data_IF_805224448209
#
_entry.id   IF_805224448209
#
_cell.length_a   1.000
_cell.length_b   1.000
_cell.length_c   1.000
_cell.angle_alpha   90.00
_cell.angle_beta   90.00
_cell.angle_gamma   90.00
#
_symmetry.space_group_name_H-M   'P 1'
#
loop_
_entity.id
_entity.type
_entity.pdbx_description
1 polymer ?
#
# COMPACT_ATOMS: atom_id res chain seq x y z
N UNK A 1 22.88 -10.40 -10.07
CA UNK A 1 22.97 -11.36 -9.06
C UNK A 1 21.27 -10.24 -8.12
N UNK A 2 20.53 -11.03 -7.28
CA UNK A 2 19.52 -10.14 -6.44
C UNK A 2 20.30 -8.77 -5.60
N UNK A 3 19.22 -8.02 -6.07
CA UNK A 3 19.08 -6.56 -5.27
C UNK A 3 19.07 -6.65 -4.22
N UNK A 4 19.91 -6.10 -3.16
CA UNK A 4 20.41 -5.88 -1.77
C UNK A 4 20.00 -4.73 -1.41
N UNK A 5 19.54 -4.87 -0.56
CA UNK A 5 19.18 -3.26 0.67
C UNK A 5 19.65 -3.77 2.17
N UNK A 6 19.78 -2.57 2.75
CA UNK A 6 20.36 -2.48 4.37
C UNK A 6 18.66 -2.15 4.99
N UNK A 7 18.48 -3.49 6.23
CA UNK A 7 17.19 -2.92 7.09
C UNK A 7 17.74 -2.54 8.35
N UNK A 8 17.75 -1.68 9.32
CA UNK A 8 18.15 -0.97 10.49
C UNK A 8 16.67 -0.85 11.51
N UNK A 9 16.89 -1.95 12.35
CA UNK A 9 15.68 -1.81 13.54
C UNK A 9 16.33 -1.10 14.53
N UNK A 10 15.24 -0.07 15.23
CA UNK A 10 16.23 0.54 15.87
C UNK A 10 15.17 0.37 17.57
N UNK A 11 15.62 -0.53 18.68
CA UNK A 11 14.94 -1.10 19.57
C UNK A 11 15.20 -0.31 20.73
N UNK A 12 14.68 0.05 21.72
CA UNK A 12 15.05 0.44 23.37
C UNK A 12 16.81 0.35 23.89
N UNK A 13 16.64 -1.14 23.24
CA UNK A 13 17.61 -2.12 24.10
C UNK A 13 18.95 -2.07 22.51
N UNK A 14 18.36 -2.57 21.40
CA UNK A 14 19.58 -2.65 20.64
C UNK A 14 19.07 -2.63 19.61
N UNK A 15 20.26 -2.21 18.78
CA UNK A 15 20.07 -1.72 17.26
C UNK A 15 20.65 -2.98 16.71
N UNK A 16 19.47 -3.21 15.69
CA UNK A 16 19.87 -4.53 14.48
C UNK A 16 19.92 -3.95 12.82
N UNK A 17 20.71 -4.42 12.35
CA UNK A 17 20.77 -3.93 11.53
C UNK A 17 21.22 -5.22 9.84
N UNK A 18 20.93 -5.85 9.12
CA UNK A 18 20.57 -6.77 8.05
C UNK A 18 20.90 -6.04 6.76
N UNK A 19 21.75 -6.94 6.20
CA UNK A 19 22.10 -7.27 4.20
C UNK A 19 20.96 -8.01 3.90
N UNK A 20 20.21 -7.26 3.08
CA UNK A 20 18.73 -8.26 2.69
C UNK A 20 18.83 -8.19 1.37
N UNK A 21 18.35 -9.26 0.83
CA UNK A 21 17.82 -9.44 -0.95
C UNK A 21 16.67 -9.01 -1.00
N UNK A 22 16.43 -9.07 -2.19
CA UNK A 22 14.81 -8.57 -2.75
C UNK A 22 13.86 -9.58 -2.19
N UNK A 23 14.13 -10.78 -2.25
CA UNK A 23 13.32 -11.58 -2.01
C UNK A 23 12.93 -12.16 -0.32
N UNK A 24 13.82 -10.87 0.61
CA UNK A 24 13.68 -10.53 1.96
C UNK A 24 14.82 -11.81 2.66
N UNK A 25 16.05 -12.69 2.12
CA UNK A 25 16.73 -13.32 2.91
C UNK A 25 18.37 -12.74 3.13
N UNK A 26 18.32 -12.66 4.83
CA UNK A 26 19.24 -11.61 5.18
C UNK A 26 20.93 -12.94 5.27
N UNK A 27 21.70 -12.00 4.08
CA UNK A 27 22.73 -12.27 4.37
C UNK A 27 23.74 -12.00 4.69
N UNK A 28 23.89 -11.42 5.61
CA UNK A 28 24.78 -10.63 6.90
C UNK A 28 24.16 -9.55 7.85
N UNK A 29 24.35 -10.09 9.25
CA UNK A 29 23.04 -9.49 10.16
C UNK A 29 23.74 -8.92 11.63
N UNK A 30 23.94 -7.89 11.63
CA UNK A 30 24.85 -7.21 12.86
C UNK A 30 23.53 -6.47 14.20
N UNK A 31 24.00 -7.13 15.43
CA UNK A 31 23.32 -6.22 16.53
C UNK A 31 24.56 -5.22 17.58
N UNK A 32 23.94 -4.47 17.98
CA UNK A 32 24.69 -3.35 19.04
C UNK A 32 24.26 -3.35 19.88
N UNK A 33 24.29 -2.63 20.99
CA UNK A 33 23.65 -1.86 21.73
C UNK A 33 22.84 -0.54 21.59
N UNK A 34 21.61 -0.14 21.54
CA UNK A 34 21.14 1.56 21.43
C UNK A 34 21.77 2.59 22.65
N UNK A 35 22.41 3.41 22.02
CA UNK A 35 23.24 4.46 22.93
C UNK A 35 21.88 5.29 23.37
N UNK A 36 22.23 5.75 24.40
CA UNK A 36 20.98 6.68 25.27
C UNK A 36 20.71 7.40 24.49
N UNK A 37 22.04 8.59 23.68
CA UNK A 37 21.91 9.89 23.40
C UNK A 37 21.96 9.81 21.53
N UNK A 38 20.60 10.45 21.57
CA UNK A 38 20.61 10.20 20.43
C UNK A 38 21.33 10.65 19.12
N UNK A 39 22.01 11.63 19.18
CA UNK A 39 23.49 11.78 18.18
C UNK A 39 24.02 10.86 17.77
N UNK A 40 24.58 9.79 18.94
CA UNK A 40 25.51 8.74 18.81
C UNK A 40 24.48 7.34 18.11
N UNK A 41 23.04 7.34 17.87
CA UNK A 41 22.02 6.45 17.48
C UNK A 41 22.97 6.97 15.90
N UNK A 42 22.60 7.69 15.09
CA UNK A 42 23.05 8.11 14.07
C UNK A 42 24.52 7.73 14.20
N UNK A 43 25.18 7.54 14.40
CA UNK A 43 26.76 7.41 14.21
C UNK A 43 26.99 5.42 14.68
N UNK A 44 25.94 5.19 15.50
CA UNK A 44 25.91 3.52 15.41
C UNK A 44 25.31 3.28 14.32
N UNK A 45 23.95 3.62 13.21
CA UNK A 45 23.75 3.28 12.52
C UNK A 45 24.47 3.05 11.00
N UNK A 46 24.95 4.78 11.22
CA UNK A 46 26.04 4.93 10.23
C UNK A 46 27.42 3.92 10.00
N UNK A 47 28.30 3.80 11.13
CA UNK A 47 28.88 2.25 11.53
C UNK A 47 28.45 1.40 11.22
N UNK A 48 27.06 0.54 11.36
CA UNK A 48 26.44 -0.44 11.09
C UNK A 48 26.38 -0.97 9.75
N UNK A 49 25.68 0.12 9.23
CA UNK A 49 25.43 0.43 7.59
C UNK A 49 26.79 0.34 6.61
N UNK A 50 27.58 0.76 7.18
CA UNK A 50 29.21 1.13 6.32
C UNK A 50 29.79 -0.65 6.45
N UNK A 51 29.52 -1.53 7.63
CA UNK A 51 30.14 -3.17 7.40
C UNK A 51 29.42 -3.73 6.73
N UNK A 52 28.33 -3.72 6.47
CA UNK A 52 26.96 -4.43 5.77
C UNK A 52 26.96 -3.91 3.92
N UNK A 53 27.82 -2.55 3.68
CA UNK A 53 27.63 -2.42 2.53
C UNK A 53 28.70 -2.26 2.04
N UNK A 54 28.78 -3.98 1.55
CA UNK A 54 30.28 -4.01 0.99
C UNK A 54 30.23 -4.33 -0.80
N UNK A 55 28.67 -4.59 -1.45
CA UNK A 55 28.39 -4.93 -2.58
C UNK A 55 27.79 -3.64 -3.26
N UNK A 56 26.94 -2.44 -2.58
CA UNK A 56 26.36 -1.46 -2.63
C UNK A 56 25.21 -2.07 -2.94
N UNK A 57 24.53 -1.62 -1.69
CA UNK A 57 22.85 -1.78 -1.39
C UNK A 57 22.39 -0.59 -2.13
N UNK A 58 21.16 -1.08 -2.45
CA UNK A 58 20.21 -0.07 -3.20
C UNK A 58 19.86 1.22 -2.43
N UNK A 59 19.64 0.30 -1.17
CA UNK A 59 19.17 1.81 -0.45
C UNK A 59 19.00 1.07 1.38
N UNK A 60 18.73 2.11 2.29
CA UNK A 60 18.73 2.11 3.53
C UNK A 60 17.37 2.43 3.97
N UNK A 61 16.87 1.19 5.09
CA UNK A 61 15.29 1.36 5.36
C UNK A 61 15.58 0.98 6.82
N UNK A 62 14.65 1.69 7.54
CA UNK A 62 15.07 1.87 9.03
C UNK A 62 13.80 2.29 9.71
N UNK A 63 13.28 1.15 10.57
CA UNK A 63 12.48 0.86 11.68
C UNK A 63 12.53 2.12 12.81
N UNK A 64 12.20 2.67 13.02
CA UNK A 64 12.13 3.30 14.58
C UNK A 64 10.85 3.51 15.55
N UNK A 65 11.34 3.09 16.82
CA UNK A 65 10.24 3.32 17.82
C UNK A 65 9.33 4.27 17.95
N UNK A 66 8.49 4.37 18.10
CA UNK A 66 7.53 5.48 18.38
C UNK A 66 6.93 5.50 16.97
N UNK A 67 6.38 7.09 16.90
CA UNK A 67 5.54 8.00 16.34
C UNK A 67 6.12 8.29 14.63
N UNK A 68 6.22 7.92 13.46
CA UNK A 68 6.72 8.41 12.09
C UNK A 68 6.03 9.26 11.47
N UNK A 69 5.72 9.93 11.03
CA UNK A 69 4.92 10.80 9.65
C UNK A 69 6.26 9.98 8.47
N UNK A 70 6.04 9.11 7.75
CA UNK A 70 6.88 8.68 6.90
C UNK A 70 6.80 9.59 5.33
N UNK A 71 5.85 9.95 5.08
CA UNK A 71 5.28 10.99 4.62
C UNK A 71 6.16 12.64 4.14
N UNK A 72 6.33 13.19 5.26
CA UNK A 72 7.08 14.09 5.71
C UNK A 72 8.87 13.97 6.64
N UNK A 73 9.07 11.91 6.41
CA UNK A 73 10.29 11.78 6.91
C UNK A 73 10.26 12.25 8.27
N UNK A 74 9.44 12.72 8.88
CA UNK A 74 9.93 13.58 9.86
C UNK A 74 9.48 12.36 11.31
N UNK A 75 10.24 12.36 12.34
CA UNK A 75 9.98 11.63 13.74
C UNK A 75 9.27 12.32 14.82
N UNK A 76 8.01 12.04 15.07
CA UNK A 76 7.21 13.07 15.44
C UNK A 76 7.20 12.90 17.20
N UNK A 77 7.17 11.31 17.58
CA UNK A 77 7.86 11.44 19.08
C UNK A 77 8.29 9.94 19.21
N UNK A 78 9.66 9.92 20.08
CA UNK A 78 9.97 8.20 20.19
C UNK A 78 9.77 8.21 21.92
N UNK A 79 9.61 6.29 21.50
CA UNK A 79 8.82 6.03 23.05
C UNK A 79 10.49 5.71 24.19
N UNK A 80 10.71 4.68 24.45
CA UNK A 80 12.11 4.79 25.46
C UNK A 80 13.15 5.40 24.74
N UNK A 81 13.26 5.77 23.29
CA UNK A 81 14.32 6.61 22.98
C UNK A 81 14.09 7.58 21.90
N UNK A 82 13.93 9.02 22.13
CA UNK A 82 13.14 10.13 21.67
C UNK A 82 14.30 10.82 20.53
N UNK A 83 14.40 10.38 19.44
CA UNK A 83 15.04 10.75 17.74
C UNK A 83 13.82 12.28 17.56
N UNK A 84 12.57 12.55 17.91
CA UNK A 84 12.17 13.89 18.07
C UNK A 84 12.80 15.47 17.51
N UNK A 85 13.02 15.49 16.01
CA UNK A 85 13.87 17.11 16.70
C UNK A 85 14.73 16.96 15.45
N UNK A 86 15.40 15.57 15.27
CA UNK A 86 16.54 15.27 14.17
C UNK A 86 16.20 14.90 13.17
N UNK A 87 16.91 15.69 12.15
CA UNK A 87 16.85 15.35 10.80
C UNK A 87 17.37 13.95 9.80
N UNK A 88 16.89 12.79 10.72
CA UNK A 88 17.56 11.38 11.10
C UNK A 88 17.38 11.05 9.89
N UNK A 89 16.94 11.03 8.96
CA UNK A 89 17.04 10.65 7.50
C UNK A 89 18.06 11.37 6.81
N UNK A 90 17.62 12.77 6.82
CA UNK A 90 18.85 13.33 5.96
C UNK A 90 20.57 13.41 6.37
N UNK A 91 20.89 13.30 7.66
CA UNK A 91 22.29 12.70 7.87
C UNK A 91 22.60 11.91 7.86
N UNK A 92 21.31 10.81 8.01
CA UNK A 92 22.55 9.52 7.49
C UNK A 92 22.21 9.52 6.06
N UNK A 93 21.30 9.60 5.08
CA UNK A 93 21.72 10.23 3.43
C UNK A 93 23.26 11.16 3.22
N UNK A 94 23.16 12.19 4.05
CA UNK A 94 24.70 13.09 3.71
C UNK A 94 26.24 12.26 3.95
N UNK A 95 25.62 11.52 5.25
CA UNK A 95 26.64 10.44 5.61
C UNK A 95 27.07 9.32 4.56
N UNK A 96 26.30 8.24 4.14
CA UNK A 96 26.13 7.54 3.46
C UNK A 96 25.80 7.51 1.90
N UNK A 97 25.51 8.39 1.48
CA UNK A 97 25.58 8.51 -0.16
C UNK A 97 24.05 7.73 -0.87
N UNK A 98 23.79 7.70 0.25
CA UNK A 98 22.24 6.18 -0.39
C UNK A 98 20.82 6.63 -0.31
N UNK A 99 20.00 6.32 -0.61
CA UNK A 99 18.37 6.39 0.00
C UNK A 99 18.13 6.50 1.26
N UNK A 100 17.34 6.92 2.23
CA UNK A 100 16.66 6.44 3.61
C UNK A 100 15.49 6.26 3.61
N UNK A 101 14.88 5.49 3.91
CA UNK A 101 13.44 5.25 4.17
C UNK A 101 13.60 4.94 5.87
N UNK A 102 12.59 5.82 5.99
CA UNK A 102 12.06 5.61 7.65
C UNK A 102 10.47 5.54 7.61
N UNK A 103 10.59 4.95 8.53
CA UNK A 103 8.98 4.50 9.24
C UNK A 103 9.26 3.72 10.70
N UNK A 104 7.88 3.59 11.23
CA UNK A 104 7.67 3.03 12.50
C UNK A 104 8.22 1.63 12.49
N UNK A 105 8.75 1.15 13.36
CA UNK A 105 9.43 -0.03 13.71
C UNK A 105 7.75 -1.71 12.83
N UNK A 106 7.23 -0.94 13.81
CA UNK A 106 6.15 -2.18 13.94
C UNK A 106 5.25 -2.32 12.47
N UNK A 107 5.13 -1.08 11.51
CA UNK A 107 5.14 -0.78 10.45
C UNK A 107 6.00 -1.81 9.66
N UNK A 108 7.36 -1.16 9.55
CA UNK A 108 8.34 -2.42 8.95
C UNK A 108 7.89 -4.29 9.35
N UNK A 109 7.76 -4.41 10.71
CA UNK A 109 7.27 -5.71 10.44
C UNK A 109 6.39 -6.42 9.77
N UNK A 110 5.24 -5.39 9.80
CA UNK A 110 4.02 -5.53 9.08
C UNK A 110 4.83 -6.16 7.27
N UNK A 111 5.10 -4.84 6.81
CA UNK A 111 5.91 -4.97 5.12
C UNK A 111 6.55 -6.33 5.82
N UNK A 112 7.49 -6.44 6.05
CA UNK A 112 7.91 -8.29 5.92
C UNK A 112 6.98 -9.34 6.13
N UNK A 113 6.04 -9.16 6.91
CA UNK A 113 5.14 -10.37 7.04
C UNK A 113 4.19 -10.38 6.05
N UNK A 114 3.61 -9.46 5.13
CA UNK A 114 2.90 -9.57 4.24
C UNK A 114 3.83 -9.71 2.84
N UNK A 115 5.05 -9.65 2.88
CA UNK A 115 5.88 -10.32 1.52
C UNK A 115 5.64 -11.11 1.87
N UNK A 116 6.90 -11.88 2.67
CA UNK A 116 7.00 -12.90 3.01
C UNK A 116 6.51 -13.78 4.12
N UNK A 117 5.77 -13.31 5.39
CA UNK A 117 5.37 -14.23 6.25
C UNK A 117 3.92 -14.66 6.29
N UNK A 118 3.89 -14.24 7.44
CA UNK A 118 1.81 -15.17 7.73
C UNK A 118 1.05 -14.01 7.53
N UNK A 119 1.36 -12.91 6.74
CA UNK A 119 0.54 -12.13 6.02
C UNK A 119 0.31 -12.36 5.08
N UNK A 120 1.05 -13.09 4.11
CA UNK A 120 1.52 -13.05 2.64
C UNK A 120 0.09 -13.17 1.88
N UNK A 121 -0.48 -12.71 1.25
CA UNK A 121 -1.69 -12.84 0.22
C UNK A 121 -2.91 -12.17 0.85
N UNK A 122 -2.99 -11.42 1.88
CA UNK A 122 -3.72 -10.46 2.46
C UNK A 122 -4.22 -8.94 2.17
N UNK A 123 -4.46 -8.32 1.87
CA UNK A 123 -4.81 -7.12 1.72
C UNK A 123 -4.92 -6.40 2.67
N UNK A 124 -5.64 -6.29 3.45
CA UNK A 124 -6.21 -5.74 4.98
C UNK A 124 -5.45 -6.50 6.04
N UNK A 125 -5.23 -5.84 6.67
CA UNK A 125 -4.00 -6.62 7.90
C UNK A 125 -3.88 -5.79 9.07
N UNK A 126 -4.09 -6.04 10.45
CA UNK A 126 -3.92 -5.54 11.48
C UNK A 126 -2.75 -6.63 12.39
N UNK A 127 -1.87 -5.98 12.31
CA UNK A 127 -1.05 -6.95 13.36
C UNK A 127 -0.46 -5.80 14.80
N UNK A 128 -0.88 -6.88 15.74
CA UNK A 128 0.04 -6.60 17.19
C UNK A 128 1.14 -7.05 17.04
N UNK A 129 2.07 -6.04 17.40
CA UNK A 129 3.95 -6.48 18.03
C UNK A 129 3.58 -6.25 19.78
N UNK A 130 3.49 -8.00 20.93
CA UNK A 130 3.35 -8.18 21.77
C UNK A 130 4.98 -8.32 22.36
N UNK A 131 5.80 -7.51 23.03
CA UNK A 131 6.94 -7.74 23.92
C UNK A 131 6.91 -6.77 24.78
N UNK A 132 7.86 -6.16 25.02
CA UNK A 132 7.97 -5.22 26.57
C UNK A 132 6.31 -4.82 26.96
N UNK A 133 6.07 -4.38 25.75
CA UNK A 133 5.58 -3.20 25.51
C UNK A 133 4.19 -4.05 24.56
N UNK A 134 3.01 -3.45 23.72
CA UNK A 134 2.09 -3.34 22.21
C UNK A 134 2.58 -2.80 21.70
N UNK A 135 2.74 -2.57 20.50
CA UNK A 135 2.73 -1.79 19.13
C UNK A 135 1.65 -2.28 18.02
N UNK A 136 1.80 -1.81 17.33
CA UNK A 136 0.44 -2.17 16.14
C UNK A 136 1.40 -1.47 14.88
N UNK A 137 0.70 -2.03 14.11
CA UNK A 137 0.57 -1.73 12.33
C UNK A 137 -0.70 -2.26 11.70
N UNK A 138 -1.51 -1.54 10.48
CA UNK A 138 -2.28 -1.68 9.89
C UNK A 138 -1.32 -1.30 8.08
N UNK A 139 -2.59 -2.65 7.46
CA UNK A 139 -2.22 -2.07 5.75
C UNK A 139 -3.83 -2.15 5.23
N UNK A 140 -3.80 -1.54 4.49
CA UNK A 140 -4.98 -1.86 3.35
C UNK A 140 -4.72 -1.71 2.36
N UNK A 141 -5.18 -2.30 0.99
CA UNK A 141 -5.01 -2.70 -0.26
C UNK A 141 -3.38 -3.04 -0.23
N UNK A 142 -2.96 -3.79 0.41
CA UNK A 142 -1.77 -4.33 0.30
C UNK A 142 -0.45 -3.03 0.65
N UNK A 143 -0.63 -1.96 1.01
CA UNK A 143 0.01 -1.26 1.67
C UNK A 143 -0.32 -0.65 3.41
N UNK A 144 0.83 0.03 3.41
CA UNK A 144 1.02 0.32 5.55
C UNK A 144 -0.43 1.40 5.58
N UNK A 145 -0.83 1.51 5.83
CA UNK A 145 -2.08 2.82 6.20
C UNK A 145 -1.72 3.59 7.40
N UNK A 146 -1.45 5.00 7.29
CA UNK A 146 -0.97 5.90 7.82
C UNK A 146 -2.06 6.90 8.63
N UNK A 147 -3.17 6.59 7.88
CA UNK A 147 -4.21 7.54 8.08
C UNK A 147 -4.26 8.72 7.51
N UNK A 148 -4.42 10.00 8.86
CA UNK A 148 -3.70 11.46 8.64
C UNK A 148 -1.98 11.47 8.83
N UNK A 149 -1.54 10.52 9.83
CA UNK A 149 -0.34 10.41 9.79
C UNK A 149 0.60 9.20 10.31
N UNK A 150 -0.14 8.76 11.63
CA UNK A 150 0.45 7.85 11.92
C UNK A 150 -0.52 6.63 13.05
N UNK A 151 -1.64 6.30 12.08
CA UNK A 151 -2.50 5.06 12.15
C UNK A 151 -1.53 3.86 12.80
N UNK A 152 -2.37 3.34 13.21
CA UNK A 152 -1.56 1.73 13.52
C UNK A 152 -0.86 1.46 14.98
N UNK A 153 -1.58 2.90 16.08
CA UNK A 153 -1.33 2.33 17.70
C UNK A 153 -2.10 1.54 18.18
N UNK A 154 -2.38 0.60 17.82
CA UNK A 154 -3.33 -0.39 18.33
C UNK A 154 -3.34 -0.94 19.70
N UNK A 155 -1.91 -0.87 20.40
CA UNK A 155 -1.87 -1.06 21.79
C UNK A 155 -2.38 -0.05 22.72
N UNK A 156 -2.34 1.05 22.19
CA UNK A 156 -3.48 2.04 23.06
C UNK A 156 -4.54 2.09 22.78
N UNK A 157 -5.41 1.34 22.18
CA UNK A 157 -6.69 0.86 22.55
C UNK A 157 -7.05 0.78 23.71
N UNK A 158 -8.37 1.86 23.89
CA UNK A 158 -8.63 1.54 25.38
C UNK A 158 -10.02 0.74 26.17
N UNK A 159 -9.14 -0.67 26.20
CA UNK A 159 -10.42 -1.90 26.75
C UNK A 159 -10.95 -1.76 28.07
N UNK A 160 -10.43 -0.91 29.10
CA UNK A 160 -11.33 -0.65 30.43
C UNK A 160 -10.93 0.46 31.00
N UNK A 161 -12.31 1.91 30.49
CA UNK A 161 -12.03 2.87 30.44
C UNK A 161 -11.39 3.55 32.07
N UNK A 162 -11.48 3.08 33.18
CA UNK A 162 -11.21 3.59 34.44
C UNK A 162 -9.75 2.36 35.02
N UNK A 163 -8.67 1.84 34.01
CA UNK A 163 -7.48 1.07 34.13
C UNK A 163 -6.23 1.67 34.52
N UNK A 164 -5.53 0.96 34.52
CA UNK A 164 -4.41 1.88 34.90
C UNK A 164 -4.31 2.82 33.89
N UNK A 165 -2.68 3.78 34.43
CA UNK A 165 -2.34 5.11 33.31
C UNK A 165 -1.38 4.51 32.18
N UNK A 166 -1.68 4.49 31.15
CA UNK A 166 -0.41 4.11 30.20
C UNK A 166 0.21 5.09 30.04
N UNK A 167 1.78 4.94 29.26
CA UNK A 167 2.73 5.71 28.86
C UNK A 167 2.20 6.86 28.30
N UNK A 168 1.07 6.69 27.16
CA UNK A 168 0.47 7.61 26.42
C UNK A 168 -0.37 8.61 26.95
N UNK A 169 -0.41 8.43 28.15
CA UNK A 169 -1.40 8.94 29.24
C UNK A 169 -2.76 9.34 29.29
N UNK A 170 -3.41 8.17 28.47
CA UNK A 170 -4.95 7.50 28.53
C UNK A 170 -4.57 6.52 29.70
N UNK A 171 -5.84 5.76 29.86
CA UNK A 171 -6.22 4.83 31.08
C UNK A 171 -6.57 3.47 30.05
N UNK A 172 -6.40 2.80 30.82
CA UNK A 172 -6.95 1.61 30.17
C UNK A 172 -6.53 1.10 29.08
N UNK A 173 -5.35 1.22 28.49
CA UNK A 173 -4.70 1.07 27.34
C UNK A 173 -4.52 -0.26 27.66
N UNK A 174 -4.92 -1.45 26.12
CA UNK A 174 -4.27 -3.13 26.16
C UNK A 174 -3.12 -2.87 26.34
N UNK A 175 -2.40 -2.80 26.00
CA UNK A 175 -1.04 -2.74 26.56
C UNK A 175 -0.31 -2.53 27.95
N UNK A 176 -1.30 -2.13 29.09
CA UNK A 176 -1.30 -1.83 30.36
C UNK A 176 -1.58 -3.51 30.83
N UNK A 177 -2.39 -4.20 30.17
CA UNK A 177 -3.07 -5.78 30.59
C UNK A 177 -2.53 -6.78 29.67
N UNK A 178 -2.24 -6.85 28.60
CA UNK A 178 -1.60 -7.42 27.40
C UNK A 178 -0.08 -7.79 27.07
N UNK A 179 0.44 -6.70 27.73
CA UNK A 179 2.04 -6.65 27.23
C UNK A 179 2.35 -7.78 27.94
N UNK A 180 4.04 -7.67 27.78
CA UNK A 180 5.35 -8.86 28.74
C UNK A 180 5.48 -7.80 30.14
N UNK A 181 5.17 -6.79 30.10
CA UNK A 181 5.21 -6.20 30.91
C UNK A 181 4.38 -6.54 32.25
N UNK A 182 3.11 -6.02 31.47
CA UNK A 182 1.38 -6.53 32.04
C UNK A 182 1.98 -7.98 32.88
N UNK A 183 1.99 -9.02 31.94
CA UNK A 183 1.83 -10.80 31.86
C UNK A 183 2.93 -10.36 33.73
N UNK A 184 4.09 -9.86 33.74
CA UNK A 184 5.16 -9.99 34.78
C UNK A 184 4.19 -9.88 36.44
N UNK A 185 3.69 -8.40 35.83
CA UNK A 185 2.91 -7.95 36.75
C UNK A 185 2.06 -9.16 37.39
N UNK A 186 1.02 -9.38 36.79
CA UNK A 186 0.03 -10.33 36.90
C UNK A 186 0.86 -11.86 37.61
N UNK A 187 1.57 -12.03 37.22
CA UNK A 187 2.74 -13.36 37.47
C UNK A 187 2.83 -12.75 39.00
N UNK A 188 3.56 -11.76 39.28
CA UNK A 188 3.55 -11.63 40.40
C UNK A 188 2.74 -11.18 41.72
N UNK A 189 1.67 -10.87 41.03
CA UNK A 189 0.57 -9.96 41.67
C UNK A 189 -0.13 -11.85 42.52
N UNK A 190 -0.03 -12.52 41.37
CA UNK A 190 -0.75 -14.19 41.75
C UNK A 190 0.23 -14.90 42.83
N UNK A 191 1.73 -14.61 42.72
CA UNK A 191 2.82 -15.22 43.49
C UNK A 191 3.26 -16.29 43.07
N UNK A 192 3.42 -15.93 41.89
CA UNK A 192 3.73 -17.46 40.81
C UNK A 192 5.22 -17.44 40.63
N UNK A 193 5.65 -18.47 40.67
CA UNK A 193 7.60 -18.28 40.59
C UNK A 193 7.70 -18.73 39.12
N UNK A 194 6.40 -18.73 38.68
CA UNK A 194 7.23 -18.94 37.32
C UNK A 194 7.86 -18.10 36.59
N UNK A 195 9.16 -18.20 35.69
CA UNK A 195 9.79 -17.39 35.10
C UNK A 195 9.76 -16.71 33.51
N UNK A 196 8.73 -17.99 33.43
CA UNK A 196 8.58 -17.60 31.47
C UNK A 196 6.65 -17.33 31.94
N UNK A 197 6.46 -17.24 30.40
CA UNK A 197 4.68 -17.69 29.64
C UNK A 197 4.82 -19.18 29.77
N UNK A 198 5.82 -19.64 29.16
CA UNK A 198 5.57 -21.13 29.24
C UNK A 198 5.46 -22.20 30.04
N UNK A 199 6.42 -21.83 31.29
CA UNK A 199 5.90 -22.02 32.65
C UNK A 199 4.09 -22.06 33.37
N UNK A 200 3.50 -20.79 32.95
CA UNK A 200 2.16 -20.19 33.06
C UNK A 200 1.41 -21.57 32.43
N UNK A 201 1.92 -21.30 31.07
CA UNK A 201 1.02 -22.57 29.91
C UNK A 201 0.65 -24.44 30.49
N UNK A 202 1.75 -24.39 30.87
CA UNK A 202 2.31 -26.15 31.66
C UNK A 202 1.42 -26.31 33.18
N UNK A 203 2.02 -24.85 33.96
CA UNK A 203 0.98 -25.31 35.22
C UNK A 203 -0.20 -24.92 34.92
N UNK A 204 -0.91 -24.13 33.94
CA UNK A 204 -2.50 -24.60 33.81
C UNK A 204 -2.58 -25.37 33.02
N UNK A 205 -2.11 -26.14 32.18
CA UNK A 205 -2.34 -27.59 31.66
C UNK A 205 -2.14 -28.27 32.95
N UNK A 206 -1.66 -28.50 33.58
CA UNK A 206 -1.48 -29.24 34.55
C UNK A 206 -2.44 -28.60 36.11
N UNK A 207 -3.81 -28.23 35.57
CA UNK A 207 -4.49 -28.33 36.42
C UNK A 207 -4.76 -26.84 37.38
N UNK A 208 -3.38 -26.05 37.29
CA UNK A 208 -3.36 -24.96 37.83
C UNK A 208 -4.04 -23.83 37.94
N UNK A 209 -5.49 -23.67 39.00
CA UNK A 209 -6.11 -22.49 38.82
C UNK A 209 -5.80 -21.11 38.63
N UNK A 210 -4.75 -20.80 39.13
CA UNK A 210 -4.20 -19.11 39.53
C UNK A 210 -3.34 -19.48 38.07
N UNK A 211 -2.70 -20.22 37.69
CA UNK A 211 -1.74 -20.11 36.24
C UNK A 211 -3.25 -20.01 35.42
N UNK A 212 -3.91 -20.19 35.27
CA UNK A 212 -5.36 -19.85 34.41
C UNK A 212 -5.57 -18.86 34.11
N UNK A 213 -5.97 -18.18 35.74
CA UNK A 213 -6.33 -17.05 35.90
C UNK A 213 -5.52 -15.90 35.56
N UNK A 214 -4.65 -15.77 35.71
CA UNK A 214 -3.10 -14.99 35.34
C UNK A 214 -3.39 -15.13 33.35
N UNK A 215 -3.38 -16.22 33.19
CA UNK A 215 -3.52 -16.42 31.42
C UNK A 215 -4.79 -15.25 30.57
N UNK A 216 -5.96 -15.75 31.45
CA UNK A 216 -7.34 -14.33 31.36
C UNK A 216 -7.48 -13.65 31.41
N UNK A 217 -6.33 -13.30 32.57
CA UNK A 217 -6.29 -11.98 32.80
C UNK A 217 -5.91 -11.02 32.23
N UNK A 218 -4.53 -12.02 31.33
CA UNK A 218 -4.01 -11.20 29.97
C UNK A 218 -4.56 -11.41 29.00
N UNK A 219 -5.01 -12.38 28.78
CA UNK A 219 -5.67 -12.34 27.14
C UNK A 219 -6.78 -11.78 26.86
N UNK A 220 -7.94 -11.69 28.22
CA UNK A 220 -9.08 -10.97 27.69
C UNK A 220 -9.60 -9.91 27.63
N UNK A 221 -8.39 -8.98 28.21
CA UNK A 221 -8.18 -7.54 27.47
C UNK A 221 -7.56 -7.42 26.03
N UNK A 222 -7.14 -8.58 25.62
CA UNK A 222 -6.49 -8.52 24.34
C UNK A 222 -7.59 -8.58 23.11
N UNK A 223 -8.17 -9.93 23.87
CA UNK A 223 -9.34 -10.22 22.86
C UNK A 223 -10.48 -9.40 22.66
N UNK A 224 -10.45 -8.33 23.78
CA UNK A 224 -11.42 -6.98 23.74
C UNK A 224 -10.61 -5.82 22.74
N UNK A 225 -9.33 -5.67 22.79
CA UNK A 225 -9.12 -5.14 21.39
C UNK A 225 -9.00 -5.83 20.01
N UNK A 226 -8.82 -7.00 20.08
CA UNK A 226 -8.80 -7.55 18.63
C UNK A 226 -10.76 -7.51 17.92
N UNK A 227 -11.31 -7.58 18.59
CA UNK A 227 -13.29 -7.42 18.24
C UNK A 227 -13.10 -5.90 18.13
N UNK A 228 -13.01 -4.86 18.98
CA UNK A 228 -12.79 -3.09 18.42
C UNK A 228 -12.09 -3.37 17.09
N UNK A 229 -10.97 -3.81 16.94
CA UNK A 229 -9.92 -3.75 15.32
C UNK A 229 -11.15 -4.33 14.59
N UNK A 230 -11.85 -5.49 15.10
CA UNK A 230 -12.78 -6.05 13.93
C UNK A 230 -13.60 -5.22 13.53
N UNK A 231 -14.61 -4.56 14.49
CA UNK A 231 -15.54 -3.86 14.44
C UNK A 231 -15.29 -2.37 13.77
N UNK A 232 -14.06 -2.09 13.84
CA UNK A 232 -13.59 -0.68 13.11
C UNK A 232 -13.04 -0.88 11.33
N UNK A 233 -12.19 -1.56 11.23
CA UNK A 233 -11.61 -1.97 10.28
C UNK A 233 -11.93 -3.20 9.42
N UNK A 234 -12.53 -3.99 9.82
CA UNK A 234 -12.70 -5.44 9.32
C UNK A 234 -11.97 -6.27 8.18
N UNK A 235 -10.61 -6.32 9.02
CA UNK A 235 -9.58 -6.63 8.04
C UNK A 235 -9.32 -8.61 7.82
N UNK A 236 -8.88 -8.85 6.96
CA UNK A 236 -8.87 -9.88 6.28
C UNK A 236 -8.21 -11.06 7.38
N UNK A 237 -7.16 -10.06 8.03
CA UNK A 237 -6.53 -11.56 9.46
C UNK A 237 -6.30 -9.92 9.95
N UNK A 238 -5.82 -10.48 11.63
CA UNK A 238 -5.29 -10.05 12.42
C UNK A 238 -3.58 -10.65 13.08
N UNK A 239 -2.65 -10.55 12.32
CA UNK A 239 -1.44 -10.88 12.72
C UNK A 239 -1.04 -10.55 14.24
N UNK A 240 -0.74 -11.47 14.95
CA UNK A 240 -0.14 -11.49 16.22
C UNK A 240 1.59 -11.53 16.36
N UNK A 241 2.27 -10.85 16.18
CA UNK A 241 3.66 -10.74 16.51
C UNK A 241 4.46 -9.93 17.22
N UNK A 242 5.82 -10.23 17.48
CA UNK A 242 6.50 -9.73 18.96
C UNK A 242 6.74 -10.93 19.34
N UNK A 243 7.96 -11.10 20.48
CA UNK A 243 8.48 -12.17 21.15
C UNK A 243 7.09 -12.98 22.23
N UNK A 244 5.96 -12.48 22.25
CA UNK A 244 4.54 -13.12 22.91
C UNK A 244 3.59 -13.25 22.22
N UNK A 245 3.95 -13.03 20.48
CA UNK A 245 2.72 -13.00 19.89
C UNK A 245 2.68 -14.42 19.17
N UNK A 246 3.13 -15.76 19.51
CA UNK A 246 2.35 -16.66 19.33
C UNK A 246 2.13 -17.24 21.02
N UNK A 247 2.65 -16.75 21.74
CA UNK A 247 1.71 -17.34 23.55
C UNK A 247 0.75 -16.51 23.37
N UNK A 248 0.46 -15.49 22.85
CA UNK A 248 -1.11 -14.39 22.65
C UNK A 248 -2.09 -15.23 21.60
N UNK A 249 -1.63 -15.94 20.80
CA UNK A 249 -2.23 -16.46 20.27
C UNK A 249 -2.71 -17.50 20.75
N UNK A 250 -1.67 -18.29 21.35
CA UNK A 250 -2.34 -19.67 22.06
C UNK A 250 -2.90 -19.52 23.58
N UNK A 251 -2.84 -18.04 24.30
CA UNK A 251 -4.24 -18.05 25.15
C UNK A 251 -5.37 -17.26 24.66
N UNK A 252 -5.29 -16.93 23.82
CA UNK A 252 -6.69 -16.69 23.05
C UNK A 252 -7.44 -17.60 22.18
N UNK A 253 -6.49 -18.67 21.80
CA UNK A 253 -7.65 -20.15 21.41
C UNK A 253 -8.23 -20.90 22.60
N UNK A 254 -7.81 -20.74 24.02
CA UNK A 254 -8.49 -20.94 24.78
C UNK A 254 -9.50 -20.17 25.48
N UNK A 255 -9.84 -18.82 25.28
CA UNK A 255 -10.71 -18.15 25.52
C UNK A 255 -11.89 -17.97 24.65
N UNK A 256 -13.40 -18.24 25.25
CA UNK A 256 -14.47 -18.19 24.18
C UNK A 256 -14.86 -17.16 23.48
N UNK A 257 -15.06 -17.09 22.09
CA UNK A 257 -15.52 -16.00 21.28
C UNK A 257 -16.83 -15.53 22.05
N UNK A 258 -16.52 -14.12 22.48
CA UNK A 258 -17.73 -13.10 23.33
C UNK A 258 -19.26 -12.73 22.31
N UNK A 259 -19.10 -12.79 21.27
CA UNK A 259 -20.07 -12.89 20.28
C UNK A 259 -19.73 -13.36 19.01
N UNK A 260 -21.03 -13.60 18.46
CA UNK A 260 -20.38 -14.48 16.67
C UNK A 260 -20.52 -13.38 15.84
N UNK A 261 -20.51 -12.11 15.92
CA UNK A 261 -20.55 -11.02 15.30
C UNK A 261 -19.31 -10.78 14.75
N UNK A 262 -18.19 -10.50 15.20
CA UNK A 262 -16.85 -10.12 14.68
C UNK A 262 -15.71 -11.72 15.21
N UNK A 263 -15.39 -12.24 14.13
CA UNK A 263 -14.95 -13.40 13.95
C UNK A 263 -13.27 -13.25 12.90
N UNK A 264 -12.24 -12.32 13.62
CA UNK A 264 -11.45 -12.21 12.85
C UNK A 264 -10.62 -13.34 12.43
N UNK A 265 -9.95 -13.83 11.71
CA UNK A 265 -9.09 -14.49 11.34
C UNK A 265 -7.48 -14.61 12.06
N UNK A 266 -7.51 -14.83 13.15
CA UNK A 266 -6.05 -14.66 14.22
C UNK A 266 -5.30 -15.93 13.61
N UNK A 267 -3.91 -14.98 13.50
CA UNK A 267 -2.94 -15.66 13.04
C UNK A 267 -1.41 -15.46 13.97
N UNK A 268 -0.61 -16.80 13.98
CA UNK A 268 0.89 -15.77 14.68
C UNK A 268 1.59 -15.19 13.28
N UNK A 269 2.51 -13.97 13.61
CA UNK A 269 3.34 -13.86 12.95
C UNK A 269 4.85 -15.04 12.12
N UNK A 270 5.74 -14.81 11.56
CA UNK A 270 6.21 -15.73 10.94
C UNK A 270 7.63 -15.57 10.92
N UNK A 271 8.31 -14.55 11.08
CA UNK A 271 9.79 -13.94 10.82
C UNK A 271 10.01 -13.54 12.35
N UNK A 272 9.05 -13.68 13.62
CA UNK A 272 9.48 -13.48 14.42
C UNK A 272 10.82 -11.82 14.74
N UNK A 273 11.69 -12.21 15.11
CA UNK A 273 12.65 -11.46 15.61
C UNK A 273 13.65 -10.42 14.38
N UNK A 274 13.88 -11.06 13.49
CA UNK A 274 14.00 -10.39 11.91
C UNK A 274 13.33 -9.61 11.11
N UNK A 275 11.88 -9.49 11.83
CA UNK A 275 10.60 -9.17 10.95
C UNK A 275 10.67 -7.67 10.63
N UNK A 276 11.29 -6.88 11.57
CA UNK A 276 11.92 -5.44 11.55
C UNK A 276 13.17 -5.22 10.58
N UNK A 277 14.00 -5.67 10.46
CA UNK A 277 15.16 -5.54 9.85
C UNK A 277 14.86 -6.21 8.21
N UNK A 278 14.10 -7.30 8.13
CA UNK A 278 13.47 -7.50 6.86
C UNK A 278 12.76 -6.97 6.32
N UNK A 279 11.71 -6.14 6.94
CA UNK A 279 10.68 -5.29 6.21
C UNK A 279 11.09 -3.86 6.19
N UNK A 280 12.28 -3.50 6.88
CA UNK A 280 13.37 -2.30 6.80
C UNK A 280 14.23 -2.29 5.76
N UNK A 281 14.52 -3.14 4.94
CA UNK A 281 15.08 -3.73 3.74
C UNK A 281 14.13 -3.71 2.49
N UNK A 282 12.63 -4.81 3.03
CA UNK A 282 12.02 -4.65 1.95
C UNK A 282 11.52 -3.38 1.10
N UNK A 283 11.11 -2.18 2.12
CA UNK A 283 10.64 -1.10 2.27
C UNK A 283 11.47 -0.26 1.01
N UNK A 284 12.63 -0.72 0.90
CA UNK A 284 13.35 0.19 -0.18
C UNK A 284 13.28 -0.70 -1.48
N UNK A 285 12.91 -1.47 -1.70
CA UNK A 285 12.68 -2.33 -2.96
C UNK A 285 11.41 -2.04 -3.50
N UNK A 286 10.56 -1.66 -2.84
CA UNK A 286 9.52 -1.06 -3.71
C UNK A 286 7.88 -0.33 -2.60
N UNK A 287 7.78 0.76 -2.85
CA UNK A 287 6.60 1.27 -2.92
C UNK A 287 6.42 2.13 -4.64
N UNK A 288 5.78 1.33 -5.85
CA UNK A 288 5.45 2.15 -6.62
C UNK A 288 4.24 2.22 -6.99
N UNK A 289 3.69 2.95 -5.50
CA UNK A 289 2.48 3.14 -4.89
C UNK A 289 2.14 4.50 -4.51
N UNK A 290 3.79 5.12 -4.65
CA UNK A 290 3.69 6.38 -4.42
C UNK A 290 4.98 7.03 -4.96
N UNK A 291 4.94 6.54 -6.68
CA UNK A 291 5.99 7.35 -7.50
C UNK A 291 5.64 8.70 -7.21
N UNK A 292 6.40 10.04 -7.20
CA UNK A 292 5.92 10.90 -7.72
C UNK A 292 5.63 10.76 -9.17
N UNK A 293 5.92 9.80 -9.77
CA UNK A 293 5.47 9.86 -11.17
C UNK A 293 3.88 10.02 -11.48
N UNK A 294 3.65 10.84 -12.44
CA UNK A 294 2.41 10.72 -12.80
C UNK A 294 2.43 10.04 -14.16
N UNK A 295 1.17 9.04 -14.45
CA UNK A 295 1.14 8.41 -14.91
C UNK A 295 -0.09 8.07 -15.99
N UNK A 296 -0.46 7.40 -17.19
CA UNK A 296 -1.44 7.43 -18.03
C UNK A 296 -1.90 6.01 -18.74
N UNK A 297 -2.78 5.76 -18.70
CA UNK A 297 -3.42 4.67 -19.44
C UNK A 297 -4.34 4.75 -20.51
N UNK A 298 -3.64 5.45 -21.28
CA UNK A 298 -4.39 5.70 -23.38
C UNK A 298 -5.15 4.29 -23.52
N UNK A 299 -6.62 4.50 -23.72
CA UNK A 299 -7.89 3.44 -24.25
C UNK A 299 -8.15 3.88 -25.54
N UNK A 300 -6.55 3.40 -26.21
CA UNK A 300 -7.09 3.76 -27.68
C UNK A 300 -7.87 2.63 -28.83
N UNK A 301 -9.04 3.33 -29.52
CA UNK A 301 -9.58 2.66 -30.38
C UNK A 301 -10.30 3.47 -31.55
N UNK A 302 -10.68 3.19 -32.78
CA UNK A 302 -12.12 3.65 -33.21
C UNK A 302 -13.25 3.69 -32.75
N UNK A 303 -13.87 4.99 -32.78
CA UNK A 303 -15.36 4.57 -32.59
C UNK A 303 -16.07 3.40 -32.70
N UNK A 304 -16.85 2.85 -31.62
CA UNK A 304 -17.27 1.98 -32.08
C UNK A 304 -16.37 0.03 -31.26
N UNK A 305 -15.38 0.76 -31.11
CA UNK A 305 -14.49 -0.41 -31.01
C UNK A 305 -14.46 -1.20 -29.08
N UNK A 306 -15.32 -0.74 -28.44
CA UNK A 306 -15.34 -1.23 -27.19
C UNK A 306 -14.64 -0.54 -26.09
N UNK A 307 -13.48 0.62 -26.29
CA UNK A 307 -12.68 1.28 -25.78
C UNK A 307 -13.51 1.72 -23.85
N UNK A 308 -14.79 2.96 -24.54
CA UNK A 308 -15.67 3.15 -23.56
C UNK A 308 -15.31 2.37 -22.01
N UNK A 309 -16.27 0.92 -22.92
CA UNK A 309 -16.72 0.04 -22.03
C UNK A 309 -15.53 -0.28 -21.00
N UNK A 310 -14.22 -0.65 -21.54
CA UNK A 310 -12.59 -1.10 -21.31
C UNK A 310 -12.35 -0.30 -20.27
N UNK A 311 -12.50 1.03 -20.55
CA UNK A 311 -11.95 2.19 -19.87
C UNK A 311 -12.65 2.44 -18.46
N UNK A 312 -14.28 1.88 -18.96
CA UNK A 312 -15.26 1.98 -17.36
C UNK A 312 -14.40 0.73 -16.65
N UNK A 313 -14.54 -0.33 -17.26
CA UNK A 313 -14.46 -1.92 -16.77
C UNK A 313 -12.83 -2.10 -15.58
N UNK A 314 -11.78 -0.85 -16.45
CA UNK A 314 -10.64 -1.11 -15.78
C UNK A 314 -10.59 0.48 -14.34
N UNK A 315 -11.15 1.65 -14.67
CA UNK A 315 -11.73 2.44 -13.72
C UNK A 315 -12.33 1.96 -12.35
N UNK A 316 -13.18 0.93 -12.88
CA UNK A 316 -14.16 0.22 -11.73
C UNK A 316 -13.43 -0.63 -10.88
N UNK A 317 -12.04 -1.01 -11.33
CA UNK A 317 -11.03 -1.86 -10.16
C UNK A 317 -9.89 -1.23 -9.70
N UNK A 318 -9.32 -0.43 -10.17
CA UNK A 318 -8.39 0.47 -9.89
C UNK A 318 -8.74 1.79 -9.13
N UNK A 319 -9.95 2.05 -9.28
CA UNK A 319 -10.06 3.53 -9.02
C UNK A 319 -10.28 4.45 -9.40
N UNK A 320 -8.99 4.37 -10.79
CA UNK A 320 -8.44 6.05 -11.27
C UNK A 320 -9.19 6.34 -12.31
N UNK A 321 -9.48 7.64 -12.64
CA UNK A 321 -10.42 8.59 -12.83
C UNK A 321 -10.38 8.35 -13.97
N UNK A 322 -11.25 8.49 -15.18
CA UNK A 322 -11.31 8.12 -16.41
C UNK A 322 -11.87 9.89 -16.73
N UNK A 323 -11.12 10.28 -18.14
CA UNK A 323 -11.11 11.44 -18.80
C UNK A 323 -11.39 11.10 -20.36
N UNK A 324 -12.57 10.87 -20.77
CA UNK A 324 -13.07 10.74 -22.00
C UNK A 324 -13.20 11.74 -22.26
N UNK A 325 -12.49 11.77 -24.12
CA UNK A 325 -13.28 12.95 -25.03
C UNK A 325 -15.04 13.00 -25.18
N UNK A 326 -15.55 11.83 -25.66
CA UNK A 326 -16.92 12.07 -25.47
C UNK A 326 -17.64 12.78 -23.89
N UNK A 327 -17.27 12.12 -23.27
CA UNK A 327 -17.29 12.76 -21.71
C UNK A 327 -17.07 14.30 -21.43
N UNK A 328 -15.94 15.29 -22.37
CA UNK A 328 -15.74 16.34 -21.83
C UNK A 328 -16.74 16.94 -23.02
N UNK A 329 -16.88 16.22 -24.48
CA UNK A 329 -17.47 16.93 -25.73
C UNK A 329 -18.95 16.98 -25.50
N UNK A 330 -19.71 15.75 -24.81
CA UNK A 330 -21.35 15.82 -25.03
C UNK A 330 -21.90 16.56 -24.12
N UNK A 331 -21.53 17.12 -22.92
CA UNK A 331 -22.18 17.69 -21.93
C UNK A 331 -22.37 19.35 -22.74
N UNK A 332 -21.37 19.91 -23.35
CA UNK A 332 -20.98 21.06 -24.62
C UNK A 332 -22.39 20.72 -25.54
N UNK A 333 -22.02 19.95 -26.47
CA UNK A 333 -23.43 19.50 -27.99
C UNK A 333 -25.12 19.34 -27.06
N UNK A 334 -24.81 19.94 -25.80
CA UNK A 334 -26.48 19.89 -24.94
C UNK A 334 -26.84 20.69 -25.24
N UNK A 335 -26.13 22.06 -24.98
CA UNK A 335 -25.99 23.13 -24.73
C UNK A 335 -25.86 24.47 -25.93
N UNK A 336 -25.00 23.86 -26.88
CA UNK A 336 -24.88 24.68 -28.26
C UNK A 336 -25.15 24.05 -29.55
N UNK A 337 -25.98 24.82 -30.40
CA UNK A 337 -26.29 24.55 -31.27
C UNK A 337 -26.41 25.63 -31.94
N UNK A 338 -26.84 25.70 -33.96
CA UNK A 338 -26.31 24.47 -34.20
C UNK A 338 -25.03 23.82 -34.49
N UNK A 339 -24.24 22.68 -34.58
CA UNK A 339 -23.44 21.84 -34.38
C UNK A 339 -23.27 21.70 -36.14
N UNK A 340 -22.58 22.26 -36.80
CA UNK A 340 -21.62 21.59 -38.02
C UNK A 340 -20.61 20.70 -38.18
N UNK A 341 -19.49 20.45 -38.76
CA UNK A 341 -18.40 19.12 -38.84
C UNK A 341 -18.17 20.15 -38.33
N UNK A 342 -17.61 21.15 -38.84
CA UNK A 342 -16.31 22.21 -38.60
C UNK A 342 -16.28 22.62 -36.79
N UNK A 343 -17.15 22.68 -36.15
CA UNK A 343 -17.26 23.19 -34.96
C UNK A 343 -17.35 21.93 -33.93
N UNK A 344 -18.22 20.71 -34.43
CA UNK A 344 -17.57 19.66 -33.80
C UNK A 344 -16.20 19.08 -33.69
N UNK A 345 -15.85 19.11 -35.03
CA UNK A 345 -13.89 18.56 -34.96
C UNK A 345 -13.00 19.92 -33.99
N UNK A 346 -13.85 21.40 -34.06
CA UNK A 346 -13.21 22.10 -33.04
C UNK A 346 -13.64 21.87 -31.99
N UNK A 347 -14.65 21.53 -31.30
CA UNK A 347 -15.08 21.07 -29.67
C UNK A 347 -14.13 19.79 -29.68
N UNK A 348 -13.79 18.64 -30.36
CA UNK A 348 -13.03 17.81 -29.99
C UNK A 348 -11.61 18.26 -29.96
N UNK A 349 -11.01 18.98 -30.41
CA UNK A 349 -9.21 19.40 -29.99
C UNK A 349 -9.53 20.52 -28.79
N UNK A 350 -10.88 20.82 -28.27
CA UNK A 350 -10.81 21.49 -27.80
C UNK A 350 -10.64 20.48 -26.45
N UNK A 351 -11.73 19.88 -26.19
CA UNK A 351 -12.07 18.79 -25.34
C UNK A 351 -10.66 17.86 -25.24
N UNK A 352 -9.72 17.57 -26.03
CA UNK A 352 -8.55 17.09 -26.21
C UNK A 352 -7.40 17.26 -25.24
N UNK A 353 -7.60 18.97 -25.34
CA UNK A 353 -6.76 19.79 -25.02
C UNK A 353 -7.07 20.14 -23.48
N UNK A 354 -8.61 19.99 -22.95
CA UNK A 354 -8.85 20.32 -21.61
C UNK A 354 -8.63 18.97 -20.71
N UNK A 355 -8.28 17.59 -21.44
CA UNK A 355 -7.91 16.75 -21.34
C UNK A 355 -7.02 16.67 -20.22
N UNK A 356 -5.56 16.89 -21.51
CA UNK A 356 -3.95 17.05 -21.20
C UNK A 356 -4.04 18.44 -19.96
N UNK A 357 -4.82 19.48 -20.21
CA UNK A 357 -4.55 20.40 -19.39
C UNK A 357 -4.83 19.84 -17.66
N UNK A 358 -6.24 18.97 -17.57
CA UNK A 358 -6.21 18.74 -16.36
C UNK A 358 -5.85 17.71 -15.91
N UNK A 359 -4.90 16.97 -16.64
CA UNK A 359 -3.70 16.18 -16.18
C UNK A 359 -2.10 16.72 -15.94
N UNK A 360 -2.10 17.88 -16.97
CA UNK A 360 -0.78 18.90 -16.06
C UNK A 360 -1.28 19.43 -14.77
N UNK A 361 -2.50 19.71 -14.58
CA UNK A 361 -2.34 20.20 -12.82
C UNK A 361 -2.60 19.54 -11.91
N UNK A 362 -3.10 18.02 -12.26
CA UNK A 362 -2.88 17.44 -10.93
C UNK A 362 -1.61 17.24 -10.20
N UNK A 363 -1.86 16.73 -8.95
CA UNK A 363 -0.06 15.95 -8.40
C UNK A 363 0.20 15.24 -9.00
N UNK A 364 1.69 15.08 -8.49
CA UNK A 364 2.59 14.34 -8.87
C UNK A 364 2.21 12.47 -7.95
N UNK A 365 2.33 11.60 -8.75
CA UNK A 365 1.65 10.31 -8.03
C UNK A 365 0.51 10.09 -8.95
N UNK A 366 -0.14 11.00 -9.47
CA UNK A 366 -1.65 10.65 -10.07
C UNK A 366 -1.30 9.66 -11.12
N UNK A 367 -2.80 9.18 -11.63
CA UNK A 367 -3.08 7.92 -12.48
C UNK A 367 -3.89 8.59 -13.18
N UNK A 368 -3.82 8.19 -14.03
CA UNK A 368 -5.60 8.79 -15.13
C UNK A 368 -5.63 7.77 -16.54
N UNK A 369 -6.98 7.44 -16.44
CA UNK A 369 -7.48 6.52 -18.01
C UNK A 369 -7.82 7.65 -18.69
N UNK A 370 -7.65 7.98 -19.76
CA UNK A 370 -7.88 8.61 -21.04
C UNK A 370 -8.16 7.89 -22.03
N UNK A 371 -9.63 7.77 -22.50
CA UNK A 371 -10.54 6.99 -23.43
C UNK A 371 -10.81 8.31 -24.60
N UNK A 372 -10.20 7.95 -26.15
CA UNK A 372 -10.15 8.81 -26.92
C UNK A 372 -10.01 7.97 -28.18
N UNK A 373 -9.95 8.33 -29.35
CA UNK A 373 -9.67 7.59 -30.18
C UNK A 373 -8.42 8.80 -30.68
N UNK A 374 -7.03 8.41 -30.62
CA UNK A 374 -6.37 9.51 -30.86
C UNK A 374 -5.99 9.52 -32.30
N UNK A 375 -6.23 8.82 -33.26
CA UNK A 375 -5.95 9.18 -34.76
C UNK A 375 -6.42 10.62 -35.16
N UNK A 376 -7.31 10.67 -35.06
CA UNK A 376 -7.94 12.15 -34.54
C UNK A 376 -7.37 12.92 -34.97
N UNK A 377 -5.69 12.92 -34.42
CA UNK A 377 -4.88 14.57 -34.32
C UNK A 377 -3.31 13.47 -34.69
N UNK A 378 -2.45 14.35 -35.09
CA UNK A 378 -1.36 13.98 -35.16
C UNK A 378 -0.16 13.58 -34.35
N UNK A 379 -0.07 11.92 -33.78
CA UNK A 379 0.96 11.42 -33.22
C UNK A 379 1.81 12.60 -32.17
N UNK A 380 2.86 13.19 -33.03
CA UNK A 380 3.57 14.24 -32.00
C UNK A 380 2.64 15.11 -31.88
N UNK A 381 1.71 15.92 -31.79
CA UNK A 381 1.01 15.95 -31.04
C UNK A 381 0.58 15.60 -29.28
N UNK A 382 -0.34 14.11 -29.50
CA UNK A 382 -0.07 13.76 -28.55
C UNK A 382 1.12 13.44 -27.48
N UNK A 383 2.29 13.27 -27.94
CA UNK A 383 3.58 13.53 -27.63
C UNK A 383 3.86 14.27 -26.94
N UNK A 384 3.69 15.37 -27.41
CA UNK A 384 3.70 16.90 -26.66
C UNK A 384 3.21 17.28 -25.54
N UNK A 385 1.71 16.56 -25.90
CA UNK A 385 0.46 16.72 -24.54
C UNK A 385 1.15 16.06 -23.24
N UNK A 386 1.44 14.75 -23.71
CA UNK A 386 2.03 13.73 -22.77
C UNK A 386 3.71 14.32 -21.79
N UNK A 387 4.25 14.86 -22.75
CA UNK A 387 5.21 15.52 -22.28
C UNK A 387 5.08 16.84 -21.41
N UNK A 388 4.51 17.56 -21.93
CA UNK A 388 3.71 18.86 -21.03
C UNK A 388 3.62 18.82 -20.02
N UNK A 389 2.34 17.78 -19.93
CA UNK A 389 1.89 17.37 -18.75
C UNK A 389 2.35 16.85 -17.72
N UNK A 390 3.72 16.32 -17.85
CA UNK A 390 4.70 16.13 -17.15
C UNK A 390 4.05 14.51 -16.71
N UNK A 391 3.67 13.76 -18.04
CA UNK A 391 3.73 12.27 -17.85
C UNK A 391 4.85 11.52 -17.56
N UNK A 392 4.97 10.46 -16.84
CA UNK A 392 6.66 9.57 -16.88
C UNK A 392 6.04 8.63 -17.09
N UNK A 393 4.94 7.76 -16.99
CA UNK A 393 4.35 6.32 -17.58
C UNK A 393 3.28 6.43 -18.55
N UNK A 394 3.52 5.82 -19.64
CA UNK A 394 2.10 5.88 -20.38
C UNK A 394 2.28 4.22 -20.80
N UNK A 395 0.77 3.25 -20.43
CA UNK A 395 0.62 2.30 -21.24
C UNK A 395 -0.83 2.48 -21.82
N UNK A 396 -0.75 1.88 -23.33
CA UNK A 396 -1.67 1.78 -24.26
C UNK A 396 -2.16 0.71 -24.29
N UNK A 397 -3.28 0.70 -24.59
CA UNK A 397 -4.67 -0.06 -24.20
C UNK A 397 -5.00 -0.11 -25.70
N UNK A 398 -4.57 -0.91 -26.85
CA UNK A 398 -5.20 -0.46 -28.34
C UNK A 398 -6.27 -1.68 -28.43
N UNK A 399 -7.33 -1.28 -28.51
CA UNK A 399 -8.75 -1.62 -28.80
C UNK A 399 -8.80 -1.94 -30.39
N UNK A 400 -8.59 -3.18 -30.72
CA UNK A 400 -9.01 -3.25 -32.26
C UNK A 400 -10.05 -4.05 -32.23
N UNK A 401 -10.27 -3.89 -33.72
CA UNK A 401 -11.42 -4.77 -34.15
C UNK A 401 -11.75 -4.29 -35.43
N UNK A 402 -12.32 -5.76 -35.97
CA UNK A 402 -12.86 -5.79 -37.87
C UNK A 402 -13.62 -4.97 -37.77
N UNK A 403 -13.28 -4.26 -38.78
CA UNK A 403 -14.04 -2.99 -39.64
C UNK A 403 -15.84 -3.21 -39.53
N UNK A 404 -15.87 -4.29 -40.06
CA UNK A 404 -17.30 -5.06 -40.28
C UNK A 404 -18.26 -4.83 -39.15
N UNK A 405 -17.41 -5.14 -37.88
CA UNK A 405 -18.02 -5.20 -36.14
C UNK A 405 -18.07 -4.10 -35.57
N UNK A 406 -17.26 -2.84 -36.33
CA UNK A 406 -17.13 -1.52 -35.62
C UNK A 406 -18.25 -1.14 -36.43
N UNK A 407 -18.12 -0.99 -37.61
CA UNK A 407 -19.50 -0.73 -38.36
C UNK A 407 -21.16 -1.32 -38.17
N UNK A 408 -20.72 -2.06 -37.81
CA UNK A 408 -22.35 -2.54 -36.95
C UNK A 408 -22.44 -2.18 -35.75
N UNK A 409 -21.69 -2.06 -34.73
CA UNK A 409 -21.85 -1.92 -33.50
C UNK A 409 -22.62 -0.05 -34.28
N UNK A 410 -21.33 0.82 -34.47
CA UNK A 410 -22.07 1.82 -34.66
C UNK A 410 -23.48 2.44 -35.33
N UNK A 411 -23.96 1.16 -36.14
CA UNK A 411 -24.94 1.47 -36.96
C UNK A 411 -26.49 1.19 -36.25
N UNK A 412 -25.88 0.09 -35.21
CA UNK A 412 -27.04 -0.11 -34.01
C UNK A 412 -27.56 0.96 -33.20
N UNK A 413 -26.49 2.17 -33.07
CA UNK A 413 -26.42 3.16 -32.04
C UNK A 413 -27.01 4.75 -32.50
N UNK A 414 -27.03 4.16 -34.07
CA UNK A 414 -27.30 5.55 -34.35
C UNK A 414 -28.91 6.39 -33.91
N UNK A 415 -29.98 5.72 -33.62
CA UNK A 415 -31.19 6.08 -33.17
C UNK A 415 -30.55 6.76 -31.60
N UNK A 416 -29.59 6.85 -30.81
CA UNK A 416 -29.60 7.21 -29.65
C UNK A 416 -28.19 8.40 -29.54
N UNK A 417 -27.72 8.88 -30.95
CA UNK A 417 -26.77 9.97 -30.48
C UNK A 417 -27.55 11.53 -30.89
N UNK A 418 -26.98 12.03 -29.87
CA UNK A 418 -27.19 13.40 -30.02
C UNK A 418 -26.81 14.23 -31.59
N UNK A 419 -27.48 15.13 -31.61
CA UNK A 419 -26.77 16.26 -32.72
C UNK A 419 -25.74 16.53 -32.77
N UNK A 420 -25.15 16.21 -34.22
CA UNK A 420 -23.93 16.54 -34.50
C UNK A 420 -22.63 15.73 -34.91
N UNK A 421 -23.05 14.65 -34.09
CA UNK A 421 -22.22 13.37 -34.60
C UNK A 421 -22.69 12.70 -35.83
N UNK A 422 -22.12 12.45 -37.11
CA UNK A 422 -21.73 11.45 -38.22
C UNK A 422 -23.37 10.63 -38.21
N UNK A 423 -23.80 10.49 -39.01
CA UNK A 423 -25.20 10.11 -39.45
C UNK A 423 -24.67 8.56 -39.86
N UNK A 424 -25.73 8.06 -40.97
CA UNK A 424 -25.47 6.24 -41.42
C UNK A 424 -24.34 6.83 -42.22
N UNK A 425 -24.10 8.09 -42.99
CA UNK A 425 -23.28 8.24 -44.04
C UNK A 425 -21.57 7.78 -43.49
N UNK A 426 -21.70 7.63 -42.51
CA UNK A 426 -19.77 7.81 -41.49
C UNK A 426 -20.02 5.92 -41.35
N UNK A 427 -20.47 5.10 -41.63
CA UNK A 427 -20.57 3.86 -41.08
C UNK A 427 -19.66 2.74 -42.04
N UNK A 428 -19.38 3.33 -43.36
CA UNK A 428 -19.06 2.67 -44.19
C UNK A 428 -17.37 3.38 -44.06
N UNK A 429 -17.09 4.46 -44.35
CA UNK A 429 -16.20 5.17 -43.38
C UNK A 429 -15.30 4.58 -42.39
N UNK A 430 -16.44 4.42 -41.39
CA UNK A 430 -16.25 3.58 -40.15
C UNK A 430 -15.34 2.14 -40.37
N UNK A 431 -16.04 1.40 -41.16
CA UNK A 431 -15.68 -0.18 -41.13
C UNK A 431 -14.02 0.40 -42.07
N UNK A 432 -13.55 0.96 -43.25
CA UNK A 432 -12.45 1.23 -43.45
C UNK A 432 -11.64 1.83 -42.52
N UNK A 433 -12.29 2.79 -42.00
CA UNK A 433 -11.15 3.33 -40.64
C UNK A 433 -10.45 2.02 -39.53
N UNK A 434 -11.61 1.42 -39.04
CA UNK A 434 -11.29 0.24 -38.15
C UNK A 434 -10.30 -0.67 -39.03
N UNK A 435 -10.35 -0.63 -40.06
CA UNK A 435 -9.34 -2.00 -40.54
C UNK A 435 -8.00 -1.48 -40.85
N UNK A 436 -7.57 -0.36 -40.93
CA UNK A 436 -6.21 0.60 -41.19
C UNK A 436 -6.11 0.88 -40.31
N UNK A 437 -6.68 1.20 -38.88
CA UNK A 437 -6.13 2.24 -38.16
C UNK A 437 -4.94 1.64 -37.06
N UNK A 438 -4.38 2.26 -36.13
CA UNK A 438 -2.91 1.83 -35.32
C UNK A 438 -2.66 2.23 -34.70
N UNK A 439 -2.22 1.49 -33.55
CA UNK A 439 -1.99 2.44 -32.08
C UNK A 439 -0.92 3.57 -32.14
N UNK A 440 -1.21 4.67 -30.98
CA UNK A 440 0.08 5.54 -31.21
C UNK A 440 1.46 5.04 -30.81
N UNK A 441 1.28 3.87 -29.75
CA UNK A 441 2.62 3.45 -29.24
C UNK A 441 3.35 4.62 -29.02
N UNK A 442 2.92 5.56 -28.12
CA UNK A 442 3.44 6.29 -27.22
C UNK A 442 3.93 6.48 -25.88
N UNK A 443 4.11 4.65 -25.75
CA UNK A 443 4.54 3.88 -24.54
C UNK A 443 4.38 2.52 -24.69
N UNK A 444 4.33 1.85 -23.35
CA UNK A 444 4.20 0.51 -23.52
C UNK A 444 2.82 -0.10 -24.00
N UNK A 445 2.65 -0.99 -25.60
CA UNK A 445 1.32 -0.99 -25.67
C UNK A 445 1.22 -2.52 -25.82
N UNK A 446 -0.47 -2.76 -25.62
CA UNK A 446 -1.04 -4.16 -25.58
C UNK A 446 -2.10 -3.87 -26.00
N UNK A 447 -2.37 -4.67 -27.47
CA UNK A 447 -3.88 -4.97 -27.92
C UNK A 447 -4.75 -6.04 -27.29
N UNK A 448 -5.64 -5.56 -27.38
CA UNK A 448 -7.22 -6.21 -26.53
C UNK A 448 -8.23 -6.39 -27.89
N UNK A 449 -8.05 -7.34 -28.33
CA UNK A 449 -9.14 -8.15 -29.26
C UNK A 449 -10.77 -7.86 -28.83
N UNK A 450 -11.04 -7.06 -29.23
CA UNK A 450 -12.43 -6.55 -28.76
C UNK A 450 -13.30 -7.33 -28.93
N UNK A 451 -13.27 -8.13 -30.03
CA UNK A 451 -14.28 -9.55 -30.43
C UNK A 451 -14.36 -10.27 -29.48
N UNK A 452 -13.48 -10.58 -28.51
CA UNK A 452 -13.71 -11.46 -27.04
C UNK A 452 -14.03 -10.57 -25.86
N UNK A 453 -14.60 -11.15 -24.99
CA UNK A 453 -14.78 -10.51 -23.77
C UNK A 453 -13.14 -10.34 -23.15
N UNK A 454 -12.28 -9.12 -22.65
CA UNK A 454 -11.34 -9.02 -21.95
C UNK A 454 -11.20 -9.51 -21.04
N UNK A 455 -9.95 -9.84 -21.14
CA UNK A 455 -9.29 -10.57 -19.62
C UNK A 455 -9.06 -9.20 -18.52
N UNK A 456 -9.58 -8.86 -18.14
CA UNK A 456 -9.32 -7.54 -17.08
C UNK A 456 -8.20 -8.21 -16.65
N UNK A 457 -7.98 -9.42 -15.48
CA UNK A 457 -6.99 -9.41 -14.39
C UNK A 457 -5.78 -9.71 -15.39
N UNK A 458 -5.46 -10.16 -16.30
CA UNK A 458 -4.02 -10.33 -17.47
C UNK A 458 -4.23 -8.71 -17.62
N UNK A 459 -5.13 -7.90 -17.86
CA UNK A 459 -4.85 -6.34 -18.35
C UNK A 459 -4.39 -5.59 -17.62
N UNK A 460 -5.06 -5.58 -16.04
CA UNK A 460 -4.31 -5.03 -14.41
C UNK A 460 -3.34 -5.59 -14.12
N UNK A 461 -2.69 -6.73 -14.36
CA UNK A 461 -1.77 -7.17 -13.77
C UNK A 461 -0.44 -6.57 -14.91
N UNK A 462 -0.93 -6.69 -16.25
CA UNK A 462 0.20 -5.97 -16.97
C UNK A 462 0.26 -4.49 -16.82
N UNK A 463 -0.62 -3.62 -16.77
CA UNK A 463 -0.61 -2.27 -16.25
C UNK A 463 0.42 -2.29 -15.24
N UNK A 464 0.35 -2.89 -14.10
CA UNK A 464 0.68 -2.66 -13.03
C UNK A 464 2.21 -2.80 -13.07
N UNK A 465 2.49 -4.01 -13.89
CA UNK A 465 4.10 -3.82 -13.92
C UNK A 465 4.83 -3.37 -15.22
N UNK A 466 4.11 -2.26 -16.11
CA UNK A 466 3.98 -1.36 -16.65
C UNK A 466 4.92 -0.33 -15.85
N UNK A 467 3.71 -0.07 -15.30
CA UNK A 467 4.18 1.41 -13.83
C UNK A 467 5.21 0.87 -12.71
N UNK A 468 5.02 -0.47 -12.56
CA UNK A 468 6.41 -0.90 -11.80
C UNK A 468 7.90 -1.70 -11.75
N UNK A 469 7.84 -1.31 -13.37
CA UNK A 469 9.23 -1.75 -13.84
C UNK A 469 10.05 0.16 -13.75
N UNK A 470 10.48 0.14 -12.47
CA UNK A 470 11.52 0.76 -12.15
C UNK A 470 12.88 0.57 -12.67
#
# INVERSE_FOLDING_TARGET
>A
MPETAIGVDIGGTNIRAALVSDRGEILKKLSDRTPTDPLHVVERVVAMVGELDATGAAGIGVGIPGRVDAASRTILSGGILNLAGIDFADRLETRLGKRVVIENDCNMALIAEMRIGGAKGYQSVAMLTIGTGIGGAVAHNGSIYHGHMTAGQLGHISVLRDGPLCACGRRGCVETFSSGTALRRHMNEAGLSATSIGEIFEMAAEGNGTARAVLRAWASPLRTALDNIAATMDPDVILLGGGLGCDAARALADLPAVAPWFRPTILPAKLGDDAGVIGAALSTFANAGNSAEKRVVLVNGVPASGKSRLAKSLSQRTGWPVLSLDGIKNPFLEHIGPVDRDFNRTLGKASYQAIWSFIREAPAGSTFIVDAWFGFQPKALLETYIKDAGVDRVAELWCKVPGAVAAERYASRLKDRLPGHPGAEYVAELAVLADHAEPMACGALRTVEQTKEPDMDSITAWISEMFDQA
#
